data_IF_526812754392
#
_entry.id   IF_526812754392
#
_cell.length_a   1.000
_cell.length_b   1.000
_cell.length_c   1.000
_cell.angle_alpha   90.00
_cell.angle_beta   90.00
_cell.angle_gamma   90.00
#
_symmetry.space_group_name_H-M   'P 1'
#
loop_
_entity.id
_entity.type
_entity.pdbx_description
1 polymer ?
#
# COMPACT_ATOMS: atom_id res chain seq x y z
N UNK A 1 -13.62 -11.68 -61.58
CA UNK A 1 -11.95 -12.17 -61.23
C UNK A 1 -11.10 -11.11 -60.94
N UNK A 2 -11.42 -10.03 -59.78
CA UNK A 2 -10.38 -9.25 -59.50
C UNK A 2 -10.20 -8.69 -57.97
N UNK A 3 -9.42 -10.09 -56.97
CA UNK A 3 -9.60 -10.43 -56.05
C UNK A 3 -8.00 -9.30 -55.95
N UNK A 4 -7.51 -8.17 -55.88
CA UNK A 4 -6.60 -7.68 -55.46
C UNK A 4 -5.62 -7.67 -54.43
N UNK A 5 -5.00 -8.27 -54.11
CA UNK A 5 -4.59 -9.33 -53.01
C UNK A 5 -4.37 -7.82 -51.97
N UNK A 6 -5.02 -7.64 -50.86
CA UNK A 6 -4.94 -6.22 -49.97
C UNK A 6 -3.57 -7.12 -49.10
N UNK A 7 -2.37 -6.02 -49.74
CA UNK A 7 -1.19 -6.75 -49.21
C UNK A 7 -1.19 -6.48 -47.49
N UNK A 8 -0.97 -7.72 -46.95
CA UNK A 8 -1.75 -7.76 -45.53
C UNK A 8 -0.76 -6.69 -44.54
N UNK A 9 -0.95 -5.49 -44.68
CA UNK A 9 -0.45 -4.75 -43.79
C UNK A 9 -0.07 -4.73 -42.58
N UNK A 10 -0.52 -5.83 -41.68
CA UNK A 10 0.25 -6.27 -41.14
C UNK A 10 1.40 -7.00 -40.57
N UNK A 11 1.46 -7.64 -41.86
CA UNK A 11 2.88 -8.89 -42.10
C UNK A 11 3.63 -7.18 -42.74
N UNK A 12 3.39 -6.19 -43.24
CA UNK A 12 4.38 -5.72 -43.78
C UNK A 12 4.38 -5.01 -42.27
N UNK A 13 3.94 -4.36 -41.44
CA UNK A 13 4.51 -3.46 -40.24
C UNK A 13 5.17 -4.24 -39.69
N UNK A 14 5.04 -5.52 -39.25
CA UNK A 14 5.86 -6.14 -38.66
C UNK A 14 7.68 -6.21 -38.99
N UNK A 15 7.42 -6.53 -40.47
CA UNK A 15 8.87 -6.49 -41.19
C UNK A 15 9.00 -5.27 -41.23
N UNK A 16 8.57 -4.28 -41.16
CA UNK A 16 9.59 -2.78 -41.39
C UNK A 16 10.08 -2.08 -39.86
N UNK A 17 9.81 -3.69 -38.66
CA UNK A 17 10.23 -2.86 -37.45
C UNK A 17 10.91 -4.31 -36.46
N UNK A 18 10.79 -5.10 -37.04
CA UNK A 18 11.01 -6.41 -36.62
C UNK A 18 12.07 -7.18 -37.44
N UNK A 19 13.10 -8.20 -36.37
CA UNK A 19 13.89 -8.98 -37.76
C UNK A 19 12.75 -9.99 -38.48
N UNK A 20 13.50 -10.49 -39.25
CA UNK A 20 12.74 -11.39 -40.44
C UNK A 20 12.10 -12.53 -39.91
N UNK A 21 12.87 -13.33 -38.93
CA UNK A 21 12.36 -14.58 -37.95
C UNK A 21 10.96 -14.65 -36.93
N UNK A 22 11.26 -12.81 -36.43
CA UNK A 22 10.59 -12.79 -35.47
C UNK A 22 8.95 -11.93 -35.99
N UNK A 23 9.63 -11.09 -36.70
CA UNK A 23 7.95 -11.35 -37.62
C UNK A 23 7.17 -11.85 -38.20
N UNK A 24 7.73 -13.59 -39.13
CA UNK A 24 7.24 -14.38 -39.86
C UNK A 24 6.60 -15.29 -38.67
N UNK A 25 6.94 -15.52 -37.37
CA UNK A 25 6.71 -16.48 -36.33
C UNK A 25 5.41 -15.31 -35.83
N UNK A 26 5.57 -14.14 -35.46
CA UNK A 26 4.77 -13.60 -35.17
C UNK A 26 3.35 -13.47 -36.02
N UNK A 27 3.38 -13.41 -37.39
CA UNK A 27 2.31 -13.11 -38.57
C UNK A 27 1.54 -14.46 -38.99
N UNK A 28 2.40 -15.79 -38.34
CA UNK A 28 1.88 -17.10 -37.99
C UNK A 28 1.00 -17.11 -36.91
N UNK A 29 1.56 -16.44 -35.44
CA UNK A 29 0.59 -16.50 -34.84
C UNK A 29 -0.69 -15.59 -34.59
N UNK A 30 -0.60 -14.53 -35.30
CA UNK A 30 -1.70 -13.49 -35.31
C UNK A 30 -2.36 -14.19 -36.47
N UNK A 31 -2.44 -15.19 -37.17
CA UNK A 31 -3.38 -15.12 -38.80
C UNK A 31 -4.95 -15.37 -38.20
N UNK A 32 -5.04 -15.97 -37.08
CA UNK A 32 -6.63 -16.24 -37.05
C UNK A 32 -7.22 -14.65 -37.06
N UNK A 33 -8.04 -14.63 -37.77
CA UNK A 33 -8.99 -13.31 -37.95
C UNK A 33 -9.55 -12.75 -36.47
N UNK A 34 -9.70 -13.27 -36.00
CA UNK A 34 -10.44 -12.75 -34.78
C UNK A 34 -9.59 -12.35 -33.84
N UNK A 35 -8.64 -12.79 -34.05
CA UNK A 35 -7.03 -11.85 -33.48
C UNK A 35 -6.40 -10.56 -34.65
N UNK A 36 -6.45 -11.05 -35.66
CA UNK A 36 -5.24 -10.09 -36.66
C UNK A 36 -5.88 -8.65 -36.62
N UNK A 37 -7.63 -9.01 -37.47
CA UNK A 37 -8.30 -7.95 -37.69
C UNK A 37 -7.70 -6.82 -36.07
N UNK A 38 -8.34 -7.12 -34.72
CA UNK A 38 -8.60 -6.05 -34.02
C UNK A 38 -7.37 -5.71 -33.73
N UNK A 39 -5.90 -6.31 -33.87
CA UNK A 39 -4.63 -5.96 -33.61
C UNK A 39 -4.33 -4.90 -34.99
N UNK A 40 -4.69 -5.29 -35.56
CA UNK A 40 -4.23 -4.39 -36.72
C UNK A 40 -5.17 -3.17 -36.96
N UNK A 41 -6.09 -2.64 -36.30
CA UNK A 41 -7.19 -1.77 -35.82
C UNK A 41 -6.42 -1.01 -34.71
N UNK A 42 -6.04 -1.77 -33.64
CA UNK A 42 -5.49 -1.16 -32.71
C UNK A 42 -4.08 -0.65 -32.68
N UNK A 43 -3.45 -1.24 -33.54
CA UNK A 43 -1.96 -0.49 -34.39
C UNK A 43 -1.83 0.38 -35.31
N UNK A 44 -3.66 0.80 -35.87
CA UNK A 44 -3.42 1.59 -36.70
C UNK A 44 -3.94 3.13 -35.85
N UNK A 45 -4.74 2.63 -34.53
CA UNK A 45 -5.20 3.59 -33.76
C UNK A 45 -3.87 4.50 -32.49
N UNK A 46 -3.09 3.64 -32.96
CA UNK A 46 -1.72 4.28 -32.30
C UNK A 46 -0.99 5.27 -33.56
N UNK A 47 -0.83 4.51 -34.43
CA UNK A 47 -0.46 5.02 -35.60
C UNK A 47 -1.02 6.79 -35.67
N UNK A 48 -2.57 6.97 -35.41
CA UNK A 48 -2.95 7.71 -35.41
C UNK A 48 -2.43 9.29 -34.26
N UNK A 49 -2.33 8.71 -32.73
CA UNK A 49 -1.77 9.53 -32.27
C UNK A 49 0.07 9.43 -32.62
N UNK A 50 0.69 8.75 -32.72
CA UNK A 50 2.17 8.41 -33.02
C UNK A 50 2.89 7.67 -34.16
N UNK A 51 2.99 7.91 -34.87
CA UNK A 51 3.76 6.72 -35.88
C UNK A 51 4.64 5.91 -35.15
N UNK A 52 5.44 7.03 -33.50
CA UNK A 52 6.79 6.59 -32.91
C UNK A 52 6.08 5.34 -31.67
N UNK A 53 4.95 5.53 -31.43
CA UNK A 53 4.51 4.92 -30.71
C UNK A 53 3.94 3.98 -31.16
N UNK A 54 3.21 3.74 -32.28
CA UNK A 54 3.26 2.34 -32.87
C UNK A 54 4.31 1.65 -33.15
N UNK A 55 5.75 2.42 -33.79
CA UNK A 55 6.33 1.75 -33.96
C UNK A 55 7.42 0.47 -32.88
N UNK A 56 7.10 1.40 -31.17
CA UNK A 56 7.56 0.88 -29.84
C UNK A 56 6.63 0.15 -29.76
N UNK A 57 4.56 -0.14 -29.92
CA UNK A 57 4.24 -1.53 -29.91
C UNK A 57 4.72 -2.29 -30.39
N UNK A 58 4.72 -2.25 -31.58
CA UNK A 58 5.02 -3.16 -32.75
C UNK A 58 6.57 -3.84 -31.92
N UNK A 59 7.68 -2.89 -31.72
CA UNK A 59 8.42 -4.07 -31.32
C UNK A 59 8.24 -4.90 -30.57
N UNK A 60 7.19 -4.08 -29.46
CA UNK A 60 7.22 -4.86 -28.08
C UNK A 60 6.09 -5.76 -28.30
N UNK A 61 5.76 -5.98 -29.10
CA UNK A 61 4.48 -7.41 -29.35
C UNK A 61 5.41 -8.75 -29.78
N UNK A 62 7.00 -8.39 -29.86
CA UNK A 62 7.70 -9.59 -30.20
C UNK A 62 8.30 -10.24 -29.03
N UNK A 63 8.39 -9.21 -27.74
CA UNK A 63 8.86 -9.11 -26.80
C UNK A 63 7.12 -9.93 -25.58
N UNK A 64 5.90 -9.65 -26.32
CA UNK A 64 5.07 -10.37 -25.82
C UNK A 64 4.47 -11.90 -26.02
N UNK A 65 5.32 -11.95 -27.08
CA UNK A 65 5.24 -13.25 -27.93
C UNK A 65 6.05 -14.14 -27.03
N UNK A 66 7.54 -13.27 -26.84
CA UNK A 66 8.60 -14.46 -26.30
C UNK A 66 8.30 -15.00 -25.02
N UNK A 67 7.72 -14.22 -24.47
CA UNK A 67 7.40 -14.72 -22.90
C UNK A 67 5.62 -15.37 -23.03
N UNK A 68 4.81 -15.45 -24.01
CA UNK A 68 3.64 -16.55 -24.06
C UNK A 68 2.39 -15.33 -23.86
N UNK A 69 2.51 -14.35 -24.04
CA UNK A 69 1.57 -13.28 -23.51
C UNK A 69 0.83 -12.85 -24.67
N UNK A 70 0.79 -13.52 -25.90
CA UNK A 70 0.33 -12.99 -27.11
C UNK A 70 -1.69 -13.22 -26.73
N UNK A 71 -1.87 -14.19 -25.93
CA UNK A 71 -3.50 -14.05 -25.74
C UNK A 71 -4.13 -12.85 -25.05
N UNK A 72 -3.16 -11.85 -24.81
CA UNK A 72 -3.52 -11.36 -23.45
C UNK A 72 -3.12 -10.10 -24.93
N UNK A 73 -3.38 -9.69 -25.93
CA UNK A 73 -2.81 -8.33 -26.83
C UNK A 73 -3.45 -7.69 -27.13
N UNK A 74 -4.75 -7.68 -26.86
CA UNK A 74 -5.89 -7.10 -26.83
C UNK A 74 -6.39 -6.09 -26.05
N UNK A 75 -6.56 -6.46 -24.58
CA UNK A 75 -6.49 -5.70 -23.77
C UNK A 75 -4.69 -5.14 -23.38
N UNK A 76 -3.78 -5.60 -23.91
CA UNK A 76 -2.53 -5.06 -23.38
C UNK A 76 -2.38 -3.76 -24.81
N UNK A 77 -2.59 -3.48 -25.62
CA UNK A 77 -2.97 -2.89 -26.96
C UNK A 77 -3.98 -1.38 -26.40
N UNK A 78 -4.65 -1.84 -26.42
CA UNK A 78 -6.24 -1.03 -25.62
C UNK A 78 -5.70 0.05 -24.11
N UNK A 79 -4.89 -1.07 -23.54
CA UNK A 79 -4.55 0.11 -22.79
C UNK A 79 -3.52 1.27 -23.06
N UNK A 80 -2.63 0.25 -23.56
CA UNK A 80 -1.05 1.34 -24.33
C UNK A 80 -2.03 2.42 -25.31
N UNK A 81 -3.07 2.20 -25.76
CA UNK A 81 -3.47 3.33 -26.21
C UNK A 81 -4.37 4.60 -25.55
N UNK A 82 -5.12 3.81 -24.05
CA UNK A 82 -5.27 4.72 -23.24
C UNK A 82 -4.25 5.64 -22.71
N UNK A 83 -3.14 4.92 -22.35
CA UNK A 83 -1.68 5.83 -22.10
C UNK A 83 -1.37 7.07 -22.96
N UNK A 84 -1.41 6.28 -24.37
CA UNK A 84 -0.68 7.17 -26.00
C UNK A 84 -2.09 8.66 -25.46
N UNK A 85 -3.08 8.33 -25.56
CA UNK A 85 -3.89 9.89 -25.77
C UNK A 85 -3.70 10.75 -24.40
N UNK A 86 -3.58 9.95 -23.10
CA UNK A 86 -2.91 10.66 -21.54
C UNK A 86 -1.66 11.79 -22.36
N UNK A 87 -0.50 10.69 -22.29
CA UNK A 87 0.70 10.95 -22.72
C UNK A 87 1.82 10.07 -23.44
N UNK A 88 2.37 10.55 -24.75
CA UNK A 88 2.90 9.42 -25.37
C UNK A 88 4.25 9.14 -24.61
N UNK A 89 4.59 9.88 -23.95
CA UNK A 89 5.99 9.76 -23.09
C UNK A 89 5.43 8.03 -21.36
N UNK A 90 4.54 8.44 -21.18
CA UNK A 90 3.37 7.08 -20.87
C UNK A 90 3.76 6.01 -21.68
N UNK A 91 2.94 6.00 -23.03
CA UNK A 91 2.82 5.14 -23.79
C UNK A 91 3.82 4.26 -24.14
N UNK A 92 5.23 5.18 -24.31
CA UNK A 92 6.17 4.90 -24.22
C UNK A 92 6.82 4.15 -23.19
N UNK A 93 6.55 4.07 -22.25
CA UNK A 93 7.25 3.24 -21.04
C UNK A 93 6.87 2.24 -20.80
N UNK A 94 5.12 2.49 -20.87
CA UNK A 94 4.13 1.11 -20.82
C UNK A 94 5.03 0.01 -22.20
N UNK A 95 4.57 0.52 -23.28
CA UNK A 95 5.24 -0.53 -24.34
C UNK A 95 6.58 -1.19 -23.68
N UNK A 96 7.40 -0.78 -23.42
CA UNK A 96 9.22 -1.12 -23.12
C UNK A 96 9.20 -2.20 -21.91
N UNK A 97 8.24 -1.57 -20.78
CA UNK A 97 8.01 -2.23 -19.62
C UNK A 97 7.24 -3.06 -19.37
N UNK A 98 5.83 -3.42 -20.01
CA UNK A 98 4.70 -4.02 -19.51
C UNK A 98 4.88 -5.32 -20.27
N UNK A 99 5.84 -5.84 -21.57
CA UNK A 99 5.91 -7.09 -21.96
C UNK A 99 6.49 -7.54 -20.59
N UNK A 100 7.71 -7.54 -20.23
CA UNK A 100 8.54 -8.08 -19.31
C UNK A 100 7.59 -8.25 -17.68
N UNK A 101 6.35 -7.34 -17.01
CA UNK A 101 5.16 -7.42 -16.44
C UNK A 101 4.90 -8.42 -16.65
N UNK A 102 4.00 -8.56 -17.80
CA UNK A 102 2.92 -9.36 -18.25
C UNK A 102 3.54 -10.65 -18.41
N UNK A 103 4.71 -11.48 -18.10
CA UNK A 103 5.70 -12.36 -18.29
C UNK A 103 5.73 -12.61 -16.59
N UNK A 104 5.85 -12.20 -15.74
CA UNK A 104 5.38 -12.15 -14.42
C UNK A 104 4.06 -12.86 -14.04
N UNK A 105 2.77 -12.56 -14.78
CA UNK A 105 1.89 -12.52 -14.41
C UNK A 105 1.42 -13.83 -14.86
N UNK A 106 1.32 -14.96 -14.18
CA UNK A 106 1.55 -16.51 -14.30
C UNK A 106 0.18 -16.92 -15.43
N UNK A 107 -0.92 -16.65 -14.83
CA UNK A 107 -2.27 -17.18 -15.30
C UNK A 107 -2.71 -15.98 -16.33
N UNK A 108 -3.35 -16.42 -17.39
CA UNK A 108 -3.87 -15.64 -18.53
C UNK A 108 -4.86 -14.97 -18.38
N UNK A 109 -6.15 -15.89 -18.19
CA UNK A 109 -7.45 -15.12 -17.58
C UNK A 109 -6.89 -14.10 -16.27
N UNK A 110 -5.91 -14.01 -15.64
CA UNK A 110 -5.59 -13.16 -14.57
C UNK A 110 -5.11 -11.85 -15.32
N UNK A 111 -4.36 -12.18 -16.02
CA UNK A 111 -3.99 -10.84 -16.70
C UNK A 111 -4.95 -10.18 -17.55
N UNK A 112 -5.82 -10.56 -18.28
CA UNK A 112 -6.65 -9.89 -19.15
C UNK A 112 -7.70 -8.90 -18.26
N UNK A 113 -8.05 -9.69 -16.90
CA UNK A 113 -8.62 -9.67 -15.80
C UNK A 113 -8.25 -8.29 -15.57
N UNK A 114 -6.75 -7.94 -14.91
CA UNK A 114 -5.87 -7.20 -14.06
C UNK A 114 -5.42 -6.19 -15.63
N UNK A 115 -5.52 -6.52 -16.79
CA UNK A 115 -5.49 -5.06 -17.75
C UNK A 115 -6.75 -4.56 -17.47
N UNK A 116 -7.66 -5.27 -17.89
CA UNK A 116 -9.03 -4.38 -17.88
C UNK A 116 -9.15 -3.59 -16.81
N UNK A 117 -8.75 -3.73 -15.44
CA UNK A 117 -8.84 -3.14 -14.23
C UNK A 117 -7.61 -1.53 -14.35
N UNK A 118 -6.65 -2.33 -14.65
CA UNK A 118 -5.96 -1.34 -15.08
C UNK A 118 -5.99 -0.53 -16.28
N UNK A 119 -7.00 -0.63 -17.13
CA UNK A 119 -7.47 0.39 -17.94
C UNK A 119 -9.03 0.89 -17.44
N UNK A 120 -9.39 0.47 -16.98
CA UNK A 120 -10.58 1.06 -15.79
C UNK A 120 -10.06 2.40 -14.98
N UNK A 121 -8.78 2.16 -14.57
CA UNK A 121 -8.08 2.75 -13.54
C UNK A 121 -7.48 3.91 -14.10
N UNK A 122 -6.74 3.81 -15.81
CA UNK A 122 -6.64 4.80 -16.73
C UNK A 122 -7.38 5.36 -17.17
N UNK A 123 -8.55 5.08 -17.50
CA UNK A 123 -9.72 5.60 -18.09
C UNK A 123 -10.63 6.78 -16.95
N UNK A 124 -9.80 6.73 -16.12
CA UNK A 124 -10.74 7.24 -14.71
C UNK A 124 -10.59 8.98 -15.26
N UNK A 125 -11.74 9.52 -14.17
CA UNK A 125 -11.66 11.16 -14.22
C UNK A 125 -10.75 12.10 -14.37
N UNK A 126 -9.79 11.82 -13.19
CA UNK A 126 -8.71 12.25 -12.87
C UNK A 126 -7.41 12.54 -14.01
N UNK A 127 -7.03 13.66 -13.83
CA UNK A 127 -5.62 13.96 -14.97
C UNK A 127 -4.19 13.01 -14.40
N UNK A 128 -4.49 12.41 -13.20
CA UNK A 128 -3.48 11.70 -12.52
C UNK A 128 -3.81 10.18 -12.90
N UNK A 129 -5.32 10.05 -13.38
CA UNK A 129 -5.77 8.25 -13.28
C UNK A 129 -4.39 7.60 -14.32
N UNK A 130 -4.45 7.98 -15.55
CA UNK A 130 -3.70 7.25 -16.19
C UNK A 130 -2.24 7.12 -15.54
N UNK A 131 -1.54 7.78 -14.84
CA UNK A 131 0.01 7.69 -14.35
C UNK A 131 -0.33 6.91 -12.99
N UNK A 132 -1.19 6.94 -12.40
CA UNK A 132 -1.37 5.72 -11.10
C UNK A 132 -2.04 4.48 -11.59
N UNK A 133 -2.49 4.27 -12.84
CA UNK A 133 -2.65 3.17 -13.35
C UNK A 133 -1.51 2.21 -13.64
N UNK A 134 -0.78 2.78 -14.32
CA UNK A 134 0.06 2.57 -14.85
C UNK A 134 1.70 2.30 -13.64
N UNK A 135 1.60 2.97 -12.55
CA UNK A 135 2.18 2.81 -11.31
C UNK A 135 1.48 1.69 -10.91
N UNK A 136 0.73 1.13 -10.44
CA UNK A 136 -0.54 -0.10 -10.33
C UNK A 136 -0.22 -1.30 -10.88
N UNK A 137 0.06 -1.20 -12.34
CA UNK A 137 0.40 -2.12 -12.94
C UNK A 137 1.87 -2.76 -12.87
N UNK A 138 2.97 -1.90 -12.41
CA UNK A 138 4.25 -2.04 -12.24
C UNK A 138 3.98 -2.97 -11.05
N UNK A 139 3.08 -2.93 -9.83
CA UNK A 139 3.53 -3.71 -8.86
C UNK A 139 2.61 -4.76 -8.87
N UNK A 140 1.85 -5.21 -10.06
CA UNK A 140 0.94 -6.27 -9.51
C UNK A 140 1.32 -7.38 -9.38
N UNK A 141 2.99 -7.82 -10.11
CA UNK A 141 3.22 -8.85 -10.02
C UNK A 141 3.48 -9.46 -8.54
N UNK A 142 4.19 -8.07 -8.31
CA UNK A 142 4.80 -8.68 -6.65
C UNK A 142 3.18 -8.54 -5.76
N UNK A 143 2.24 -7.92 -5.85
CA UNK A 143 1.23 -8.30 -5.63
C UNK A 143 0.18 -9.94 -5.69
N UNK A 144 0.04 -10.20 -6.79
CA UNK A 144 -0.38 -11.53 -7.18
C UNK A 144 0.21 -12.74 -6.47
N UNK A 145 1.47 -12.78 -5.60
CA UNK A 145 2.00 -13.28 -5.22
C UNK A 145 2.11 -13.05 -3.13
N UNK A 146 1.53 -11.92 -3.37
CA UNK A 146 0.93 -12.08 -1.82
C UNK A 146 -0.66 -12.16 -1.39
N UNK A 147 -1.12 -11.64 -2.25
CA UNK A 147 -2.82 -11.56 -2.08
C UNK A 147 -3.64 -11.63 -3.35
N UNK A 148 -4.96 -12.04 -2.72
CA UNK A 148 -6.20 -12.47 -3.36
C UNK A 148 -6.35 -11.75 -4.82
N UNK A 149 -6.73 -11.79 -5.84
CA UNK A 149 -7.37 -11.05 -6.72
C UNK A 149 -8.69 -10.24 -6.16
N UNK A 150 -9.75 -10.18 -5.71
CA UNK A 150 -10.52 -9.63 -4.89
C UNK A 150 -9.75 -8.40 -4.33
N UNK A 151 -8.51 -8.56 -3.24
CA UNK A 151 -8.49 -7.43 -2.64
C UNK A 151 -7.59 -6.63 -3.38
N UNK A 152 -6.73 -7.78 -4.50
CA UNK A 152 -5.98 -6.29 -5.19
C UNK A 152 -7.06 -5.53 -5.99
N UNK A 153 -8.04 -5.75 -6.37
CA UNK A 153 -9.25 -4.54 -7.02
C UNK A 153 -9.35 -3.21 -5.54
N UNK A 154 -9.89 -3.93 -4.37
CA UNK A 154 -10.26 -2.94 -3.05
C UNK A 154 -8.57 -2.49 -3.27
N UNK A 155 -7.54 -2.55 -3.42
CA UNK A 155 -6.52 -1.98 -2.78
C UNK A 155 -6.30 -1.17 -3.92
N UNK A 156 -6.47 -1.34 -5.20
CA UNK A 156 -6.42 -0.17 -6.19
C UNK A 156 -7.46 0.49 -6.10
N UNK A 157 -8.70 0.35 -5.65
CA UNK A 157 -9.84 1.76 -5.51
C UNK A 157 -9.14 2.49 -4.88
N UNK A 158 -8.95 1.86 -2.99
CA UNK A 158 -8.17 2.86 -2.37
C UNK A 158 -7.14 3.89 -2.73
N UNK A 159 -5.81 3.15 -3.58
CA UNK A 159 -5.17 4.24 -4.38
C UNK A 159 -5.62 5.24 -5.19
N UNK A 160 -6.50 4.95 -5.75
CA UNK A 160 -6.98 5.82 -6.27
C UNK A 160 -8.22 6.94 -5.76
N UNK A 161 -8.78 6.64 -5.11
CA UNK A 161 -9.32 7.60 -3.68
C UNK A 161 -8.23 8.64 -3.34
N UNK A 162 -7.27 8.14 -3.03
CA UNK A 162 -5.72 8.79 -2.19
C UNK A 162 -5.54 9.68 -3.83
N UNK A 163 -5.72 8.95 -4.72
CA UNK A 163 -4.91 9.88 -6.13
C UNK A 163 -5.83 11.28 -6.43
N UNK A 164 -7.05 10.51 -6.41
CA UNK A 164 -8.19 12.04 -6.37
C UNK A 164 -8.17 12.77 -5.44
N UNK A 165 -7.55 13.04 -3.97
CA UNK A 165 -7.69 13.67 -2.87
C UNK A 165 -6.08 14.00 -3.36
N UNK A 166 -4.71 13.72 -3.57
CA UNK A 166 -3.52 14.15 -4.17
C UNK A 166 -2.39 13.05 -4.89
N UNK A 167 -2.64 13.70 -5.81
CA UNK A 167 -1.64 12.43 -6.64
C UNK A 167 -0.16 12.06 -6.00
N UNK A 168 0.43 12.96 -5.43
CA UNK A 168 1.56 12.33 -5.12
C UNK A 168 1.38 11.28 -3.89
N UNK A 169 0.37 11.13 -2.93
CA UNK A 169 -0.16 10.64 -1.98
C UNK A 169 -0.18 9.25 -3.14
N UNK A 170 -1.60 9.65 -3.55
CA UNK A 170 -2.09 7.83 -4.50
C UNK A 170 -0.78 7.87 -4.82
N UNK A 171 0.10 7.94 -5.74
CA UNK A 171 0.93 7.48 -6.26
C UNK A 171 2.07 6.55 -5.38
N UNK A 172 2.53 7.39 -4.44
CA UNK A 172 3.49 6.64 -3.55
C UNK A 172 2.96 5.38 -2.92
N UNK A 173 1.17 5.76 -2.35
CA UNK A 173 0.00 4.22 -2.19
C UNK A 173 1.04 3.54 -3.18
N UNK A 174 0.39 3.27 -4.36
CA UNK A 174 0.32 2.40 -5.13
C UNK A 174 1.99 1.56 -5.28
N UNK A 175 2.65 2.71 -5.02
CA UNK A 175 4.49 2.16 -5.00
C UNK A 175 4.85 0.99 -3.62
N UNK A 176 3.97 1.49 -2.86
CA UNK A 176 4.60 0.87 -1.97
C UNK A 176 3.32 -0.02 -1.21
N UNK A 177 2.64 -0.21 -2.20
CA UNK A 177 1.59 -1.10 -2.20
C UNK A 177 1.49 -2.49 -1.77
N UNK A 178 2.54 -3.42 -2.51
CA UNK A 178 3.25 -4.24 -2.23
C UNK A 178 3.55 -4.65 -0.29
N UNK A 179 4.19 -3.52 -0.28
CA UNK A 179 4.69 -3.84 1.35
C UNK A 179 3.37 -3.39 1.66
N UNK A 180 3.01 -2.29 1.73
CA UNK A 180 1.50 -2.10 2.71
C UNK A 180 0.46 -3.66 2.48
N UNK A 181 0.12 -4.45 1.85
CA UNK A 181 -0.42 -5.08 1.38
C UNK A 181 -0.11 -6.52 2.32
N UNK A 182 1.35 -6.63 2.58
CA UNK A 182 1.65 -7.87 3.27
C UNK A 182 1.50 -7.66 4.83
N UNK A 183 1.38 -6.25 4.88
CA UNK A 183 2.27 -5.93 6.19
C UNK A 183 0.40 -5.31 7.05
N UNK A 184 -0.53 -5.02 6.41
CA UNK A 184 -1.71 -4.33 7.06
C UNK A 184 -2.61 -5.53 5.91
N UNK A 185 -3.75 -5.85 7.15
CA UNK A 185 -4.98 -6.33 6.69
C UNK A 185 -5.79 -5.41 5.85
N UNK A 186 -6.32 -5.88 4.88
CA UNK A 186 -7.62 -5.03 4.11
C UNK A 186 -8.57 -4.17 4.92
N UNK A 187 -8.92 -4.77 5.83
CA UNK A 187 -9.76 -4.02 6.78
C UNK A 187 -9.55 -3.48 7.79
N UNK A 188 -8.21 -3.20 7.76
CA UNK A 188 -7.25 -1.85 8.55
C UNK A 188 -7.26 -1.02 7.81
N UNK A 189 -6.92 -1.49 6.13
CA UNK A 189 -6.75 -0.43 5.09
C UNK A 189 -7.21 1.27 5.35
N UNK A 190 -8.41 1.39 5.27
CA UNK A 190 -8.48 2.22 5.47
C UNK A 190 -8.65 3.27 6.85
N UNK A 191 -8.10 2.44 8.17
CA UNK A 191 -8.05 3.27 9.14
C UNK A 191 -6.41 3.45 9.06
N UNK A 192 -5.71 2.64 8.84
CA UNK A 192 -4.47 2.69 8.54
C UNK A 192 -3.61 3.53 7.59
N UNK A 193 -4.82 3.99 6.79
CA UNK A 193 -4.60 5.13 5.37
C UNK A 193 -5.07 6.50 6.17
N UNK A 194 -6.29 6.72 7.06
CA UNK A 194 -6.80 7.58 8.11
C UNK A 194 -5.68 7.92 9.14
N UNK A 195 -4.61 7.00 9.81
CA UNK A 195 -3.76 7.60 10.83
C UNK A 195 -2.28 8.28 9.78
N UNK A 196 -1.72 7.48 8.65
CA UNK A 196 -1.03 8.17 7.99
C UNK A 196 -1.77 9.48 7.32
N UNK A 197 -2.81 10.28 7.16
CA UNK A 197 -3.55 11.07 6.66
C UNK A 197 -3.06 12.10 7.98
N UNK A 198 -3.65 12.00 9.27
CA UNK A 198 -3.10 12.87 10.44
C UNK A 198 -1.92 13.28 10.87
N UNK A 199 -0.68 12.62 10.13
CA UNK A 199 0.43 12.87 10.53
C UNK A 199 1.00 14.24 9.34
N UNK A 200 -0.17 14.97 8.28
CA UNK A 200 0.31 15.84 7.60
C UNK A 200 0.14 17.13 8.66
N UNK A 201 1.18 18.12 8.66
CA UNK A 201 1.38 19.64 9.06
C UNK A 201 1.26 20.80 8.23
N UNK A 202 1.29 21.85 8.44
CA UNK A 202 1.56 23.00 7.71
C UNK A 202 2.64 23.23 7.75
N UNK A 203 2.98 23.29 6.42
CA UNK A 203 4.83 24.30 6.40
C UNK A 203 4.55 25.85 6.93
N UNK A 204 5.77 26.22 6.62
CA UNK A 204 5.68 27.86 7.13
C UNK A 204 5.00 28.82 6.14
N UNK A 205 4.70 28.29 4.94
CA UNK A 205 3.83 29.02 3.86
C UNK A 205 2.15 28.69 4.10
N UNK A 206 1.62 27.85 5.48
CA UNK A 206 0.34 27.52 5.44
C UNK A 206 -0.13 26.62 5.05
N UNK A 207 0.50 25.82 3.92
CA UNK A 207 -0.01 24.63 3.02
C UNK A 207 0.18 23.65 3.44
N UNK A 208 -0.65 22.60 3.40
CA UNK A 208 -0.50 21.03 4.18
C UNK A 208 1.43 20.36 3.03
N UNK A 209 2.11 20.19 4.22
CA UNK A 209 3.15 19.11 4.30
C UNK A 209 2.68 17.45 3.95
N UNK A 210 2.91 16.93 2.91
CA UNK A 210 2.68 15.63 2.96
C UNK A 210 4.17 14.72 2.80
N UNK A 211 5.31 15.21 3.75
CA UNK A 211 6.86 14.11 4.35
C UNK A 211 6.26 13.01 5.12
N UNK A 212 5.32 13.74 6.15
CA UNK A 212 5.08 13.13 7.41
C UNK A 212 4.03 11.67 7.05
N UNK A 213 3.63 11.90 6.12
CA UNK A 213 2.43 10.82 5.61
C UNK A 213 3.15 10.04 4.50
N UNK A 214 3.84 10.77 3.57
CA UNK A 214 5.24 9.57 2.91
C UNK A 214 5.78 8.78 3.48
N UNK A 215 6.26 9.29 4.33
CA UNK A 215 7.40 8.13 5.34
C UNK A 215 6.54 7.32 5.96
N UNK A 216 5.49 7.41 6.21
CA UNK A 216 4.66 6.57 6.95
C UNK A 216 4.09 5.59 6.11
N UNK A 217 4.14 5.40 5.04
CA UNK A 217 3.99 5.01 3.81
C UNK A 217 4.58 4.25 4.07
N UNK A 218 5.98 4.59 3.64
CA UNK A 218 7.25 4.21 3.26
C UNK A 218 7.82 2.52 4.48
N UNK A 219 7.53 3.01 5.61
CA UNK A 219 8.54 2.82 7.02
C UNK A 219 7.12 1.89 7.57
N UNK A 220 6.05 2.47 7.86
CA UNK A 220 5.28 1.66 8.55
C UNK A 220 4.81 0.40 8.49
N UNK A 221 4.81 -0.49 7.30
CA UNK A 221 4.74 -1.83 6.75
C UNK A 221 5.52 -2.33 7.60
N UNK A 222 7.05 -1.88 7.68
CA UNK A 222 8.06 -2.90 8.68
C UNK A 222 7.57 -2.74 9.25
N UNK A 223 7.40 -2.39 10.42
CA UNK A 223 7.05 -2.22 11.68
C UNK A 223 5.37 -2.44 12.00
N UNK A 224 4.44 -2.66 11.24
CA UNK A 224 3.37 -3.77 11.17
C UNK A 224 4.02 -4.98 10.92
N UNK A 225 4.98 -5.42 10.09
CA UNK A 225 5.36 -7.00 9.79
C UNK A 225 5.84 -7.79 10.92
N UNK A 226 6.28 -6.45 12.28
CA UNK A 226 7.09 -7.39 13.39
C UNK A 226 5.88 -7.76 14.38
N UNK A 227 4.61 -7.13 13.88
CA UNK A 227 3.40 -7.72 14.70
C UNK A 227 2.55 -8.66 13.88
N UNK A 228 2.18 -9.76 14.82
CA UNK A 228 1.87 -10.97 14.08
C UNK A 228 0.37 -11.46 13.87
N UNK A 229 -0.25 -10.65 14.59
CA UNK A 229 -1.71 -10.44 15.08
C UNK A 229 -2.77 -9.16 14.80
N UNK A 230 -3.13 -9.48 13.95
CA UNK A 230 -4.27 -8.35 12.58
C UNK A 230 -5.12 -8.06 13.66
N UNK A 231 -5.64 -8.48 14.47
CA UNK A 231 -6.41 -7.80 16.23
C UNK A 231 -5.82 -6.64 16.73
N UNK A 232 -4.16 -7.27 17.06
CA UNK A 232 -3.45 -6.37 17.67
C UNK A 232 -2.82 -5.43 16.80
N UNK A 233 -2.19 -5.48 15.33
CA UNK A 233 -2.27 -4.23 14.30
C UNK A 233 -3.31 -3.28 14.35
N UNK A 234 -4.73 -4.01 14.06
CA UNK A 234 -5.82 -2.80 14.45
C UNK A 234 -5.36 -1.88 15.48
N UNK A 235 -5.75 -2.38 16.84
CA UNK A 235 -5.38 -1.93 17.68
C UNK A 235 -4.30 -0.91 17.93
N UNK A 236 -3.12 -1.14 17.21
CA UNK A 236 -1.97 -0.43 17.29
C UNK A 236 -2.76 1.00 15.76
N UNK A 237 -3.03 1.04 14.80
CA UNK A 237 -3.64 1.75 14.03
C UNK A 237 -4.54 2.64 15.00
N UNK A 238 -5.62 1.77 15.72
CA UNK A 238 -6.44 2.92 16.19
C UNK A 238 -5.88 3.85 17.46
N UNK A 239 -4.85 3.29 18.14
CA UNK A 239 -4.26 3.97 19.19
C UNK A 239 -3.49 4.94 18.42
N UNK A 240 -2.22 4.82 17.53
CA UNK A 240 -1.89 5.54 16.31
C UNK A 240 -2.17 7.27 16.17
N UNK A 241 -3.62 6.53 15.88
CA UNK A 241 -4.78 7.66 15.07
C UNK A 241 -4.82 8.51 16.65
N UNK A 242 -5.62 7.73 17.32
CA UNK A 242 -5.89 8.76 18.44
C UNK A 242 -4.91 9.70 18.66
N UNK A 243 -3.54 9.13 18.91
CA UNK A 243 -2.34 10.14 19.24
C UNK A 243 -2.28 11.00 18.39
N UNK A 244 -2.49 10.83 17.18
CA UNK A 244 -2.09 12.19 15.77
C UNK A 244 -3.40 13.19 15.61
N UNK A 245 -4.07 12.71 16.07
CA UNK A 245 -5.50 13.67 16.32
C UNK A 245 -5.02 14.94 17.33
N UNK A 246 -3.74 14.68 18.59
CA UNK A 246 -3.32 15.51 19.49
C UNK A 246 -1.69 16.21 18.98
N UNK A 247 -1.20 15.10 18.80
CA UNK A 247 0.15 15.19 18.28
C UNK A 247 0.69 14.12 17.41
N UNK A 248 1.18 14.41 16.26
CA UNK A 248 1.54 13.61 15.51
C UNK A 248 3.02 12.98 15.39
N UNK A 249 3.81 13.56 16.19
CA UNK A 249 5.45 13.36 16.42
C UNK A 249 5.06 12.38 18.02
N UNK A 250 4.18 12.30 18.51
CA UNK A 250 3.89 11.26 19.54
C UNK A 250 3.65 10.01 19.18
N UNK A 251 2.77 10.14 18.17
CA UNK A 251 2.11 9.16 17.34
C UNK A 251 3.11 7.97 16.21
N UNK A 252 3.98 9.03 15.71
CA UNK A 252 5.32 8.52 15.11
C UNK A 252 6.50 7.19 16.19
N UNK A 253 6.29 8.46 17.40
CA UNK A 253 7.29 7.56 18.78
C UNK A 253 6.49 7.04 19.31
N UNK A 254 5.29 6.41 19.19
CA UNK A 254 4.66 5.51 19.31
C UNK A 254 4.53 4.20 18.60
N UNK A 255 4.51 4.70 17.30
CA UNK A 255 4.24 3.62 16.33
C UNK A 255 6.01 2.84 15.99
N UNK A 256 7.14 3.75 16.09
CA UNK A 256 8.31 3.13 16.50
C UNK A 256 8.55 2.38 17.68
N UNK A 257 8.23 2.33 18.37
CA UNK A 257 8.38 1.56 19.72
C UNK A 257 7.24 0.24 19.82
N UNK A 258 6.11 0.70 19.36
CA UNK A 258 5.32 -0.27 19.71
C UNK A 258 5.96 -1.99 19.40
N UNK A 259 6.39 -2.60 17.93
CA UNK A 259 7.18 -3.74 18.24
C UNK A 259 7.71 -4.12 19.53
N UNK A 260 8.41 -3.33 19.71
CA UNK A 260 9.44 -3.68 20.48
C UNK A 260 9.08 -4.16 21.71
N UNK A 261 8.26 -3.04 22.27
CA UNK A 261 7.06 -3.43 23.30
C UNK A 261 6.23 -4.90 23.64
N UNK A 262 5.40 -4.78 22.67
CA UNK A 262 4.27 -5.84 21.96
C UNK A 262 5.13 -6.96 21.88
N UNK A 263 6.41 -7.35 21.41
CA UNK A 263 7.16 -8.16 21.35
C UNK A 263 7.56 -8.66 22.76
N UNK A 264 7.67 -8.29 24.07
CA UNK A 264 7.91 -8.49 24.82
C UNK A 264 6.46 -9.27 25.75
N UNK A 265 5.51 -9.22 25.64
CA UNK A 265 3.81 -9.30 26.08
C UNK A 265 4.02 -10.56 25.10
N UNK A 266 3.60 -11.75 26.16
CA UNK A 266 3.29 -13.31 25.38
C UNK A 266 1.78 -13.53 24.89
N UNK A 267 0.95 -12.74 25.27
CA UNK A 267 -0.60 -13.37 24.34
C UNK A 267 -1.23 -11.79 23.60
N UNK A 268 -1.91 -12.35 22.66
CA UNK A 268 -2.84 -11.45 21.80
C UNK A 268 -4.05 -10.62 22.72
N UNK A 269 -4.38 -11.24 23.76
CA UNK A 269 -5.13 -10.59 24.52
C UNK A 269 -4.44 -9.61 25.66
N UNK A 270 -3.79 -9.84 26.22
CA UNK A 270 -2.72 -8.88 27.05
C UNK A 270 -2.17 -7.88 25.98
N UNK A 271 -1.57 -7.88 24.79
CA UNK A 271 -1.30 -6.90 24.05
C UNK A 271 -2.90 -5.81 23.27
N UNK A 272 -4.00 -6.35 22.90
CA UNK A 272 -4.86 -6.02 23.23
C UNK A 272 -5.43 -5.14 24.23
N UNK A 273 -5.12 -5.34 25.41
CA UNK A 273 -5.64 -5.03 26.46
C UNK A 273 -4.62 -3.61 26.87
N UNK A 274 -3.66 -3.68 26.78
CA UNK A 274 -2.25 -2.47 26.96
C UNK A 274 -2.54 -1.77 25.83
N UNK A 275 -2.94 -1.76 24.78
CA UNK A 275 -2.99 -0.69 23.56
C UNK A 275 -4.54 -0.39 24.19
N UNK A 276 -5.39 -0.78 24.31
CA UNK A 276 -6.71 -0.18 24.98
C UNK A 276 -6.81 0.73 25.79
N UNK A 277 -6.00 0.42 26.72
CA UNK A 277 -5.56 1.37 28.27
C UNK A 277 -4.74 2.41 27.39
N UNK A 278 -3.74 2.31 26.92
CA UNK A 278 -3.36 3.56 26.33
C UNK A 278 -3.70 4.20 25.52
N UNK A 279 -5.45 3.88 24.67
CA UNK A 279 -6.29 5.22 23.87
C UNK A 279 -6.71 5.95 25.48
N UNK A 280 -7.64 5.02 26.56
CA UNK A 280 -7.70 6.03 28.04
C UNK A 280 -6.54 7.19 28.43
N UNK A 281 -5.05 6.42 28.06
CA UNK A 281 -4.03 7.59 28.18
C UNK A 281 -3.96 8.63 27.30
N UNK A 282 -4.35 8.31 26.12
CA UNK A 282 -4.20 9.12 24.81
C UNK A 282 -5.30 10.02 24.78
N UNK A 283 -6.83 9.37 25.11
CA UNK A 283 -8.06 10.84 25.26
C UNK A 283 -7.22 12.12 26.24
N UNK A 284 -6.25 11.95 27.19
CA UNK A 284 -6.31 12.79 28.44
C UNK A 284 -4.95 13.60 27.89
N UNK A 285 -3.99 12.87 27.29
CA UNK A 285 -2.43 13.29 26.96
C UNK A 285 -1.58 12.80 26.53
N UNK A 286 -1.15 12.69 25.52
CA UNK A 286 -0.17 11.94 24.25
C UNK A 286 0.69 11.79 24.62
N UNK A 287 1.63 12.55 25.52
CA UNK A 287 2.91 12.34 26.44
C UNK A 287 3.04 11.67 27.62
N UNK A 288 2.10 11.47 28.55
CA UNK A 288 1.47 10.24 29.63
C UNK A 288 1.30 8.92 28.88
N UNK A 289 0.94 9.23 27.52
CA UNK A 289 0.74 7.56 26.63
C UNK A 289 1.53 6.96 26.17
N UNK A 290 2.65 7.84 25.70
CA UNK A 290 4.26 7.12 25.77
C UNK A 290 5.20 7.09 27.14
N UNK A 291 4.74 8.14 27.78
CA UNK A 291 5.36 7.52 29.41
C UNK A 291 4.66 5.97 29.81
N UNK A 292 3.00 5.88 30.13
CA UNK A 292 3.16 4.39 29.89
C UNK A 292 2.92 3.08 29.07
N UNK A 293 3.72 3.76 27.89
CA UNK A 293 4.05 2.58 26.67
C UNK A 293 5.44 2.62 26.92
N UNK A 294 6.20 3.45 27.63
CA UNK A 294 7.60 2.56 27.15
C UNK A 294 7.70 1.87 29.15
N UNK A 295 6.62 1.55 30.00
CA UNK A 295 6.65 1.02 31.25
C UNK A 295 5.98 -0.33 30.86
N UNK A 296 4.65 -0.39 30.51
CA UNK A 296 3.49 -1.24 29.96
C UNK A 296 4.25 -2.63 30.36
N UNK A 297 5.25 -2.82 29.21
CA UNK A 297 5.48 -3.97 29.20
C UNK A 297 6.49 -4.51 30.16
N UNK A 298 7.01 -4.01 31.15
CA UNK A 298 8.10 -4.35 32.63
C UNK A 298 6.93 -4.57 33.72
N UNK A 299 6.15 -3.81 33.33
CA UNK A 299 4.87 -4.04 34.38
C UNK A 299 4.00 -5.07 34.35
N UNK A 300 3.57 -5.71 33.13
CA UNK A 300 3.29 -6.86 32.55
C UNK A 300 4.01 -8.00 32.95
N UNK A 301 5.10 -7.73 32.67
CA UNK A 301 6.23 -9.05 33.04
C UNK A 301 6.32 -9.08 34.45
N UNK A 302 6.45 -8.22 34.96
CA UNK A 302 6.13 -8.12 36.35
C UNK A 302 5.13 -8.68 37.70
N UNK A 303 3.92 -8.47 37.03
CA UNK A 303 2.73 -9.26 37.23
C UNK A 303 2.64 -10.30 37.00
N UNK A 304 3.42 -11.42 36.22
CA UNK A 304 3.79 -12.60 36.31
C UNK A 304 3.37 -13.76 36.57
N UNK A 305 2.17 -13.43 36.15
CA UNK A 305 1.00 -14.52 35.55
C UNK A 305 -0.02 -13.79 34.60
N UNK A 306 -0.44 -14.81 33.79
CA UNK A 306 -1.01 -13.97 32.60
C UNK A 306 -2.99 -13.71 32.98
N UNK A 307 -3.08 -14.24 34.43
CA UNK A 307 -4.48 -14.35 35.01
C UNK A 307 -4.83 -13.56 36.50
N UNK A 308 -3.01 -12.89 36.67
CA UNK A 308 -3.27 -11.68 37.71
C UNK A 308 -2.95 -10.58 37.19
N UNK A 309 -4.32 -9.78 37.02
CA UNK A 309 -4.00 -8.53 36.37
C UNK A 309 -4.25 -7.10 37.15
N UNK A 310 -4.20 -7.73 38.76
CA UNK A 310 -4.10 -7.22 40.05
C UNK A 310 -3.19 -5.68 40.02
N UNK A 311 -1.75 -6.51 39.65
CA UNK A 311 -0.73 -5.37 39.70
C UNK A 311 -0.96 -4.34 38.25
N UNK A 312 -1.14 -4.98 37.15
CA UNK A 312 -1.14 -4.06 36.33
C UNK A 312 -2.48 -3.33 36.85
N UNK A 313 -3.76 -3.46 36.76
CA UNK A 313 -4.95 -2.64 37.18
C UNK A 313 -4.37 -1.58 38.22
N UNK A 314 -3.79 -2.28 39.31
CA UNK A 314 -3.48 -1.30 40.35
C UNK A 314 -2.51 0.10 39.56
N UNK A 315 -1.45 -0.14 39.30
CA UNK A 315 -0.40 0.37 39.14
C UNK A 315 -1.51 1.47 37.97
N UNK A 316 -2.03 1.10 36.75
CA UNK A 316 -2.94 1.84 35.92
C UNK A 316 -3.82 2.73 36.69
N UNK A 317 -4.43 2.52 37.25
CA UNK A 317 -5.57 3.14 37.88
C UNK A 317 -4.67 4.04 38.84
N UNK A 318 -3.66 3.71 39.64
CA UNK A 318 -2.82 5.09 40.50
C UNK A 318 -2.24 6.01 39.48
N UNK A 319 -2.09 5.68 37.97
CA UNK A 319 -1.67 6.49 37.11
C UNK A 319 -2.55 7.55 36.43
N UNK A 320 -3.80 7.21 36.75
CA UNK A 320 -4.86 8.16 35.98
C UNK A 320 -5.46 8.74 37.04
N UNK A 321 -5.54 8.88 37.90
CA UNK A 321 -5.82 9.42 39.07
C UNK A 321 -4.62 10.29 39.34
N UNK A 322 -3.20 9.87 38.91
CA UNK A 322 -2.19 11.63 39.04
C UNK A 322 -2.32 11.97 38.09
N UNK A 323 -2.50 11.66 36.97
CA UNK A 323 -3.01 12.48 35.36
C UNK A 323 -4.38 12.89 35.71
N UNK A 324 -5.41 12.81 36.71
CA UNK A 324 -6.77 13.22 36.78
C UNK A 324 -6.62 14.13 37.75
N UNK A 325 -5.19 14.54 38.53
CA UNK A 325 -4.65 15.68 39.28
C UNK A 325 -3.95 16.72 38.88
N UNK A 326 -3.19 16.18 37.61
CA UNK A 326 -2.38 16.99 36.91
C UNK A 326 -1.67 16.17 35.96
N UNK A 327 -1.26 17.01 34.50
CA UNK A 327 -0.74 15.99 33.79
C UNK A 327 0.70 15.74 34.27
N UNK A 328 1.37 16.78 34.49
CA UNK A 328 2.51 16.57 34.63
C UNK A 328 3.04 15.46 35.97
N UNK A 329 2.04 15.26 36.65
CA UNK A 329 1.97 13.93 37.90
C UNK A 329 1.47 13.06 37.00
N UNK A 330 1.04 12.60 35.69
CA UNK A 330 0.29 11.34 35.25
C UNK A 330 1.84 11.23 34.19
N UNK A 331 2.15 12.21 34.14
CA UNK A 331 3.75 11.91 32.79
C UNK A 331 4.71 11.26 34.15
N UNK A 332 4.83 12.25 34.77
CA UNK A 332 5.94 11.82 35.80
C UNK A 332 5.52 10.36 36.41
N UNK A 333 4.18 10.20 36.65
CA UNK A 333 4.00 8.64 37.26
C UNK A 333 4.31 7.60 36.26
N UNK A 334 3.79 7.19 35.23
CA UNK A 334 3.52 6.58 34.03
C UNK A 334 5.28 6.23 33.76
N UNK A 335 5.93 7.67 33.70
CA UNK A 335 7.09 7.30 33.40
C UNK A 335 8.41 6.80 34.10
N UNK A 336 7.65 5.98 35.59
CA UNK A 336 8.23 5.93 36.87
C UNK A 336 9.29 7.02 37.58
N UNK A 337 9.09 8.20 37.61
CA UNK A 337 10.10 9.32 37.96
C UNK A 337 9.85 9.75 39.11
N UNK A 338 8.18 9.24 39.32
CA UNK A 338 8.51 9.49 41.07
C UNK A 338 8.51 7.94 42.19
N UNK A 339 8.83 8.99 43.56
CA UNK A 339 8.97 7.71 44.35
C UNK A 339 7.57 6.76 44.39
N UNK A 340 6.71 7.31 43.95
CA UNK A 340 5.20 6.66 44.49
C UNK A 340 5.17 6.15 43.18
N UNK A 341 5.19 6.38 42.19
CA UNK A 341 5.27 5.21 41.10
C UNK A 341 5.93 3.85 41.04
N UNK A 342 7.44 4.22 41.77
CA UNK A 342 8.64 3.02 42.32
C UNK A 342 7.72 2.74 43.24
N UNK A 343 7.33 3.23 44.62
CA UNK A 343 6.71 2.19 45.52
C UNK A 343 5.15 1.55 44.78
N UNK A 344 4.38 1.99 43.77
CA UNK A 344 3.20 1.23 43.13
C UNK A 344 3.44 -0.17 42.82
N UNK A 345 5.02 -0.01 41.85
CA UNK A 345 5.31 -1.05 41.44
C UNK A 345 6.29 -1.99 42.32
N UNK A 346 6.78 -1.34 43.20
CA UNK A 346 7.29 -2.56 44.19
C UNK A 346 6.57 -2.67 45.42
N UNK A 347 5.08 -2.08 45.87
CA UNK A 347 4.18 -3.01 46.44
C UNK A 347 3.28 -3.93 45.57
N UNK A 348 3.09 -3.49 44.59
CA UNK A 348 2.68 -4.91 43.59
C UNK A 348 3.51 -6.17 43.51
N UNK A 349 4.95 -5.60 43.48
CA UNK A 349 5.58 -7.06 43.44
C UNK A 349 5.75 -7.69 44.96
N UNK A 350 5.38 -7.06 46.06
CA UNK A 350 5.57 -7.48 47.51
C UNK A 350 4.71 -8.69 47.73
N UNK A 351 3.40 -8.53 46.96
CA UNK A 351 2.02 -9.16 47.20
C UNK A 351 1.57 -8.91 48.32
N UNK A 352 1.84 -7.50 49.36
CA UNK A 352 1.71 -7.04 50.70
C UNK A 352 0.28 -6.16 50.26
N UNK A 353 -0.81 -5.93 50.69
CA UNK A 353 -1.49 -5.31 50.42
C UNK A 353 -1.38 -3.96 51.19
#
# INVERSE_FOLDING_TARGET
MSSFIKKDELQELLRDRLDAATAQDLDEHLRDPYLRVPVLELLNELKEISSKIQGEAVWALGEVKRRGCLASVIPWLDLGITFAQASGALSLRYFKESPMILGFLEKESNRDELLAHALELADGSGEAAPQCAYEWLKVLPQLCGEIALPEIQEWARLGMELAEWNYVLGNEFFRECPSIAKAVPMESAKAWIGFGMKLMVQNSLGKPDYIGTLEFFRTSPSLFLEINDATVKQAVIDLGSSLADHSPEQAVAFLAKAPEVLARISTAEWKIRVLKFGLLVADRDPMATLAYFGQVSEVVVLAGKEDDSGVFDAWFGRGMEALEYSVEAGRAFFGLETRQACSAVEQAMSGVP
#
